data_IF_197933207281
#
_entry.id   IF_197933207281
#
_cell.length_a   1.000
_cell.length_b   1.000
_cell.length_c   1.000
_cell.angle_alpha   90.00
_cell.angle_beta   90.00
_cell.angle_gamma   90.00
#
_symmetry.space_group_name_H-M   'P 1'
#
loop_
_entity.id
_entity.type
_entity.pdbx_description
1 polymer ?
#
# COMPACT_ATOMS: atom_id res chain seq x y z
N UNK A 1 23.38 20.65 33.41
CA UNK A 1 22.99 21.15 31.59
C UNK A 1 23.42 19.58 31.07
N UNK A 2 23.82 18.64 31.14
CA UNK A 2 24.19 17.50 30.03
C UNK A 2 22.52 16.72 30.52
N UNK A 3 22.43 16.77 31.77
CA UNK A 3 21.13 15.61 32.06
C UNK A 3 19.67 16.15 31.74
N UNK A 4 19.46 17.62 31.36
CA UNK A 4 18.62 18.56 30.67
C UNK A 4 18.68 17.95 29.12
N UNK A 5 19.78 17.96 28.41
CA UNK A 5 20.07 18.00 26.97
C UNK A 5 19.67 16.68 26.64
N UNK A 6 20.12 15.36 27.66
CA UNK A 6 19.91 13.86 27.54
C UNK A 6 18.25 14.07 27.84
N UNK A 7 17.60 14.24 28.04
CA UNK A 7 16.11 14.31 28.18
C UNK A 7 15.46 15.05 27.02
N UNK A 8 16.14 16.08 26.94
CA UNK A 8 15.41 16.90 25.32
C UNK A 8 15.47 16.02 23.98
N UNK A 9 16.91 15.12 24.00
CA UNK A 9 17.38 13.98 22.54
C UNK A 9 16.20 13.10 22.49
N UNK A 10 15.90 12.45 24.20
CA UNK A 10 15.11 11.33 24.19
C UNK A 10 13.76 12.03 24.32
N UNK A 11 13.22 12.71 24.53
CA UNK A 11 12.02 13.83 24.22
C UNK A 11 11.50 13.65 22.67
N UNK A 12 12.91 13.77 22.14
CA UNK A 12 12.38 14.46 20.83
C UNK A 12 12.57 12.72 19.91
N UNK A 13 13.84 11.81 19.96
CA UNK A 13 13.55 10.74 19.70
C UNK A 13 12.11 9.49 19.82
N UNK A 14 11.46 9.93 21.24
CA UNK A 14 10.24 9.56 21.05
C UNK A 14 8.99 10.41 20.37
N UNK A 15 9.25 11.30 19.67
CA UNK A 15 8.56 12.20 18.95
C UNK A 15 8.60 11.81 17.47
N UNK A 16 9.94 11.16 17.50
CA UNK A 16 10.17 10.62 15.99
C UNK A 16 9.69 9.32 15.69
N UNK A 17 9.60 8.91 16.45
CA UNK A 17 8.96 7.27 16.55
C UNK A 17 7.45 7.36 16.51
N UNK A 18 6.54 8.15 15.67
CA UNK A 18 5.02 8.16 15.22
C UNK A 18 4.86 7.21 14.54
N UNK A 19 4.79 5.38 14.68
CA UNK A 19 4.53 4.68 13.50
C UNK A 19 3.27 5.14 12.60
N UNK A 20 3.56 5.04 11.73
CA UNK A 20 2.91 5.52 10.38
C UNK A 20 1.75 4.84 10.50
N UNK A 21 0.85 4.84 10.53
CA UNK A 21 -0.63 4.27 10.14
C UNK A 21 -1.13 3.84 9.30
N UNK A 22 -2.00 3.09 9.31
CA UNK A 22 -1.90 1.84 8.26
C UNK A 22 -2.36 2.11 6.57
N UNK A 23 -3.17 3.25 6.88
CA UNK A 23 -3.65 3.91 5.65
C UNK A 23 -2.00 5.06 4.92
N UNK A 24 -1.16 5.32 5.88
CA UNK A 24 0.45 5.67 5.15
C UNK A 24 0.69 4.85 4.49
N UNK A 25 0.98 3.66 5.71
CA UNK A 25 2.01 2.32 5.07
C UNK A 25 1.38 1.76 3.34
N UNK A 26 0.00 1.52 3.41
CA UNK A 26 -0.52 1.39 2.75
C UNK A 26 -0.25 2.62 1.47
N UNK A 27 -0.88 3.84 1.49
CA UNK A 27 -0.37 4.82 0.60
C UNK A 27 1.23 4.75 -0.16
N UNK A 28 2.49 4.56 0.71
CA UNK A 28 3.34 4.47 0.28
C UNK A 28 3.90 3.20 -0.58
N UNK A 29 3.27 1.75 0.02
CA UNK A 29 3.75 0.65 -0.74
C UNK A 29 2.69 0.71 -2.13
N UNK A 30 1.57 1.63 -2.51
CA UNK A 30 1.09 1.63 -3.43
C UNK A 30 1.46 2.89 -4.22
N UNK A 31 2.79 3.62 -3.90
CA UNK A 31 3.46 4.68 -4.96
C UNK A 31 4.30 4.20 -4.67
N UNK A 32 4.99 2.97 -3.87
CA UNK A 32 6.79 2.03 -4.53
C UNK A 32 6.08 1.37 -5.45
N UNK A 33 4.98 0.80 -6.00
CA UNK A 33 4.49 -0.08 -6.72
C UNK A 33 4.60 0.57 -8.01
N UNK A 34 3.11 1.66 -7.83
CA UNK A 34 3.40 2.98 -9.13
C UNK A 34 4.29 3.61 -9.60
N UNK A 35 5.44 3.80 -8.88
CA UNK A 35 6.77 4.21 -9.14
C UNK A 35 7.28 3.04 -10.64
N UNK A 36 7.26 1.88 -10.33
CA UNK A 36 7.66 0.90 -11.14
C UNK A 36 7.22 1.22 -12.64
N UNK A 37 5.57 1.74 -12.86
CA UNK A 37 4.98 2.13 -13.59
C UNK A 37 5.51 3.67 -14.53
N UNK A 38 5.89 4.38 -14.01
CA UNK A 38 6.03 5.97 -14.02
C UNK A 38 4.36 6.16 -13.60
N UNK A 39 3.53 5.65 -13.17
CA UNK A 39 2.65 6.10 -12.74
C UNK A 39 2.46 7.25 -11.68
N UNK A 40 1.73 8.57 -11.66
CA UNK A 40 2.07 9.08 -10.52
C UNK A 40 1.44 9.28 -9.22
N UNK A 41 2.96 9.32 -7.73
CA UNK A 41 1.84 9.06 -6.59
C UNK A 41 0.15 9.27 -6.50
N UNK A 42 -0.09 8.91 -5.91
CA UNK A 42 -1.38 8.77 -4.94
C UNK A 42 -1.45 9.45 -3.83
N UNK A 43 -2.60 10.70 -3.30
CA UNK A 43 -2.44 11.22 -1.68
C UNK A 43 -3.34 10.14 -1.86
N UNK A 44 -3.87 10.12 -0.05
CA UNK A 44 -4.99 10.10 0.63
C UNK A 44 -5.59 11.53 0.79
N UNK A 45 -7.04 10.76 0.68
CA UNK A 45 -7.93 11.78 1.21
C UNK A 45 -9.14 11.49 2.19
N UNK A 46 -8.90 12.13 3.24
CA UNK A 46 -9.38 11.72 4.36
C UNK A 46 -10.81 11.00 4.50
N UNK A 47 -11.74 11.89 3.31
CA UNK A 47 -13.32 11.72 3.25
C UNK A 47 -13.45 10.11 2.84
N UNK A 48 -12.17 10.13 1.62
CA UNK A 48 -12.55 8.37 1.02
C UNK A 48 -12.21 7.45 2.10
N UNK A 49 -10.67 7.61 2.93
CA UNK A 49 -10.59 6.84 3.92
C UNK A 49 -11.27 6.46 5.11
N UNK A 50 -12.24 7.55 5.65
CA UNK A 50 -12.99 7.46 6.37
C UNK A 50 -14.40 6.11 5.44
N UNK A 51 -14.96 6.40 4.31
CA UNK A 51 -15.14 5.40 3.83
C UNK A 51 -15.10 4.08 3.54
N UNK A 52 -13.92 3.92 3.48
CA UNK A 52 -13.24 2.73 3.64
C UNK A 52 -13.22 2.19 5.03
N UNK A 53 -12.93 2.59 5.91
CA UNK A 53 -12.87 2.27 7.08
C UNK A 53 -14.01 1.43 7.68
N UNK A 54 -15.22 2.41 7.36
CA UNK A 54 -16.95 2.67 7.67
C UNK A 54 -17.17 1.24 6.66
N UNK A 55 -16.72 1.16 5.52
CA UNK A 55 -16.89 -0.39 4.83
C UNK A 55 -16.11 -1.53 5.29
N UNK A 56 -15.17 -1.31 5.25
CA UNK A 56 -14.31 -2.67 5.70
C UNK A 56 -15.14 -2.75 7.21
N UNK A 57 -15.82 -2.36 7.87
CA UNK A 57 -16.65 -3.10 9.62
C UNK A 57 -17.78 -3.44 8.72
N UNK A 58 -18.55 -3.29 7.40
CA UNK A 58 -19.58 -3.78 7.15
C UNK A 58 -18.77 -5.14 6.34
N UNK A 59 -17.91 -5.25 5.76
CA UNK A 59 -17.69 -6.79 5.36
C UNK A 59 -16.71 -7.63 6.30
N UNK A 60 -16.31 -7.22 6.89
CA UNK A 60 -15.94 -7.61 8.63
C UNK A 60 -16.71 -8.64 9.19
N UNK A 61 -17.64 -7.77 9.41
CA UNK A 61 -19.14 -8.10 9.93
C UNK A 61 -19.50 -8.93 9.39
N UNK A 62 -19.88 -9.51 8.16
CA UNK A 62 -20.06 -10.22 6.68
C UNK A 62 -19.18 -11.20 7.05
N UNK A 63 -18.04 -10.93 7.32
CA UNK A 63 -17.04 -12.37 7.03
C UNK A 63 -16.77 -12.81 5.39
N UNK A 64 -16.88 -11.73 4.43
CA UNK A 64 -17.31 -12.37 3.03
C UNK A 64 -17.02 -10.95 2.25
N UNK A 65 -15.82 -11.22 1.05
CA UNK A 65 -16.09 -9.87 0.25
C UNK A 65 -17.37 -9.42 -0.99
N UNK A 66 -17.77 -8.50 -0.54
CA UNK A 66 -18.68 -8.34 -1.54
C UNK A 66 -18.38 -6.58 -1.61
N UNK A 67 -17.95 -6.15 -3.32
CA UNK A 67 -18.47 -4.72 -3.62
C UNK A 67 -19.46 -3.88 -2.88
N UNK A 68 -19.10 -2.30 -2.53
CA UNK A 68 -19.75 -1.65 -2.11
C UNK A 68 -20.78 -1.16 -2.93
N UNK A 69 -20.91 -1.65 -4.40
CA UNK A 69 -21.29 -1.18 -5.83
C UNK A 69 -21.86 -0.22 -6.10
N UNK A 70 -20.61 0.75 -5.46
CA UNK A 70 -20.45 2.24 -5.88
C UNK A 70 -19.22 2.59 -7.18
N UNK A 71 -19.08 1.45 -7.76
CA UNK A 71 -17.92 1.61 -8.67
C UNK A 71 -18.42 2.53 -9.79
N UNK A 72 -19.33 3.35 -9.67
CA UNK A 72 -19.23 4.57 -10.66
C UNK A 72 -18.91 5.71 -9.93
N UNK A 73 -18.37 5.86 -8.56
CA UNK A 73 -18.20 7.32 -7.79
C UNK A 73 -16.54 6.99 -7.82
N UNK A 74 -15.93 5.90 -7.45
CA UNK A 74 -14.50 5.29 -6.59
C UNK A 74 -14.09 3.98 -7.77
N UNK A 75 -12.67 3.26 -7.41
CA UNK A 75 -12.62 1.84 -7.84
C UNK A 75 -12.43 1.49 -6.26
N UNK A 76 -12.35 -0.09 -6.32
CA UNK A 76 -12.84 -0.74 -4.85
C UNK A 76 -12.08 -2.01 -4.95
N UNK A 77 -10.56 -2.12 -4.74
CA UNK A 77 -10.02 -2.88 -3.94
C UNK A 77 -10.28 -3.90 -2.83
N UNK A 78 -10.48 -5.20 -2.60
CA UNK A 78 -11.22 -5.51 -1.60
C UNK A 78 -10.00 -7.25 -1.03
N UNK A 79 -10.06 -7.16 0.01
CA UNK A 79 -9.03 -7.95 0.23
C UNK A 79 -9.16 -8.62 2.08
N UNK A 80 -8.93 -10.00 2.23
CA UNK A 80 -8.82 -10.46 3.58
C UNK A 80 -7.86 -11.07 3.96
N UNK A 81 -7.27 -11.49 5.49
CA UNK A 81 -5.97 -12.03 5.57
C UNK A 81 -5.78 -12.30 6.95
N UNK A 82 -5.14 -13.47 7.34
CA UNK A 82 -5.10 -13.48 8.65
C UNK A 82 -3.82 -13.04 9.62
N UNK A 83 -2.90 -12.79 8.87
CA UNK A 83 -1.25 -12.14 9.08
C UNK A 83 -2.04 -10.85 8.79
N UNK A 84 -0.29 -10.23 7.98
CA UNK A 84 -0.21 -8.80 8.58
C UNK A 84 -1.33 -7.65 6.72
N UNK A 85 -1.77 -7.53 7.25
CA UNK A 85 -3.37 -7.04 6.18
C UNK A 85 -2.49 -5.68 5.06
N UNK A 86 -1.17 -5.54 5.71
CA UNK A 86 -0.15 -4.99 4.20
C UNK A 86 0.38 -5.47 3.22
N UNK A 87 0.21 -6.65 3.20
CA UNK A 87 0.21 -7.83 2.11
C UNK A 87 -0.64 -7.77 1.13
N UNK A 88 -1.93 -7.56 1.68
CA UNK A 88 -3.07 -7.51 0.58
C UNK A 88 -2.45 -5.86 -0.96
N UNK A 89 -1.63 -5.18 -0.40
CA UNK A 89 -1.27 -4.72 -1.43
C UNK A 89 -0.54 -5.33 -2.69
N UNK A 90 0.64 -6.39 -1.94
CA UNK A 90 1.30 -7.28 -2.88
C UNK A 90 0.81 -7.96 -3.51
N UNK A 91 -0.22 -8.65 -3.14
CA UNK A 91 -1.54 -9.70 -3.84
C UNK A 91 -2.33 -8.98 -4.97
N UNK A 92 -2.67 -8.00 -4.44
CA UNK A 92 -2.97 -7.17 -5.78
C UNK A 92 -2.52 -6.84 -6.84
N UNK A 93 -1.12 -6.32 -6.11
CA UNK A 93 -0.06 -6.00 -7.64
C UNK A 93 0.04 -7.64 -8.56
N UNK A 94 0.36 -8.35 -7.48
CA UNK A 94 0.73 -9.64 -8.08
C UNK A 94 0.15 -10.17 -9.43
N UNK A 95 -1.48 -9.69 -9.58
CA UNK A 95 -2.07 -9.96 -10.75
C UNK A 95 -1.59 -9.67 -12.39
N UNK A 96 -0.46 -8.52 -11.85
CA UNK A 96 0.60 -7.85 -12.78
C UNK A 96 1.00 -9.49 -13.90
N UNK A 97 1.20 -10.71 -13.66
CA UNK A 97 1.45 -12.23 -14.38
C UNK A 97 0.62 -12.09 -15.18
N UNK A 98 -0.74 -11.92 -14.72
CA UNK A 98 -1.80 -12.45 -16.03
C UNK A 98 -2.38 -11.10 -16.76
N UNK A 99 -1.60 -10.11 -16.70
CA UNK A 99 -2.39 -8.78 -17.36
C UNK A 99 -1.45 -8.44 -18.71
N UNK A 100 -2.08 -9.24 -19.84
CA UNK A 100 -1.74 -8.71 -21.47
C UNK A 100 -1.57 -7.13 -21.27
N UNK A 101 -0.77 -6.80 -21.24
CA UNK A 101 -0.47 -5.29 -22.14
C UNK A 101 -0.69 -5.06 -23.10
N UNK A 102 -0.41 -5.99 -24.04
CA UNK A 102 -0.76 -5.53 -25.40
C UNK A 102 -1.92 -6.01 -26.02
N UNK A 103 -2.92 -6.79 -25.46
CA UNK A 103 -4.35 -6.70 -25.58
C UNK A 103 -4.90 -5.39 -24.71
N UNK A 104 -4.41 -4.66 -23.63
CA UNK A 104 -4.72 -4.08 -22.84
C UNK A 104 -5.93 -3.21 -22.28
N UNK A 105 -6.58 -4.56 -21.70
CA UNK A 105 -8.21 -4.94 -21.61
C UNK A 105 -8.27 -5.44 -20.55
N UNK A 106 -9.61 -5.44 -19.99
CA UNK A 106 -9.71 -5.88 -19.01
C UNK A 106 -10.09 -7.51 -18.63
N UNK A 107 -9.80 -7.95 -17.68
CA UNK A 107 -9.80 -9.85 -17.68
C UNK A 107 -10.14 -10.03 -15.73
N UNK A 108 -10.96 -11.38 -15.74
CA UNK A 108 -11.33 -11.79 -14.65
C UNK A 108 -10.06 -11.57 -13.93
N UNK A 109 -9.64 -11.20 -12.76
CA UNK A 109 -8.82 -11.65 -11.88
C UNK A 109 -7.25 -10.71 -12.10
N UNK A 110 -7.18 -9.49 -13.02
CA UNK A 110 -6.50 -8.87 -13.64
C UNK A 110 -7.37 -7.04 -12.33
N UNK A 111 -8.13 -7.29 -11.94
CA UNK A 111 -8.90 -5.95 -12.09
C UNK A 111 -8.23 -5.04 -10.61
N UNK A 112 -7.55 -5.95 -9.42
CA UNK A 112 -6.95 -5.45 -8.35
C UNK A 112 -5.41 -4.35 -8.94
N UNK A 113 -4.88 -5.00 -9.39
CA UNK A 113 -3.66 -4.66 -10.13
C UNK A 113 -3.77 -3.64 -11.30
N UNK A 114 -5.11 -3.86 -11.98
CA UNK A 114 -4.93 -2.90 -12.73
C UNK A 114 -5.88 -1.50 -12.20
N UNK A 115 -6.58 -1.43 -10.93
CA UNK A 115 -6.89 -0.33 -10.04
C UNK A 115 -5.68 0.54 -9.45
N UNK A 116 -4.87 -0.48 -9.04
CA UNK A 116 -3.61 0.27 -8.14
C UNK A 116 -2.48 0.90 -9.27
N UNK A 117 -2.34 0.78 -10.37
CA UNK A 117 -1.74 1.11 -11.34
C UNK A 117 -2.48 2.56 -12.18
N UNK A 118 -3.63 2.48 -11.88
CA UNK A 118 -4.44 3.29 -13.05
C UNK A 118 -3.85 4.63 -13.22
N UNK A 119 -3.36 4.90 -14.17
CA UNK A 119 -2.48 6.31 -14.48
C UNK A 119 -3.29 7.72 -14.18
N UNK A 120 -4.65 7.66 -14.55
CA UNK A 120 -4.86 9.29 -14.26
C UNK A 120 -5.85 8.85 -12.53
N UNK A 121 -5.96 7.63 -11.97
CA UNK A 121 -6.08 8.28 -10.59
C UNK A 121 -5.08 8.93 -9.36
N UNK A 122 -5.41 9.71 -8.94
CA UNK A 122 -4.75 10.68 -8.05
C UNK A 122 -5.25 10.62 -6.14
N UNK A 123 -5.70 10.51 -5.86
CA UNK A 123 -6.29 9.77 -4.76
C UNK A 123 -6.82 8.34 -4.13
N UNK A 124 -6.61 7.97 -2.90
CA UNK A 124 -6.96 6.88 -2.21
C UNK A 124 -7.41 7.19 -0.41
N UNK A 125 -8.06 6.09 -0.48
CA UNK A 125 -8.42 6.20 0.59
C UNK A 125 -8.38 4.15 0.87
N UNK A 126 -8.15 4.66 2.43
CA UNK A 126 -8.18 3.26 2.45
C UNK A 126 -9.14 2.74 4.02
N UNK A 127 -8.64 1.67 4.37
CA UNK A 127 -9.41 1.24 5.54
C UNK A 127 -9.47 -0.40 5.62
N UNK A 128 -9.09 -0.94 7.36
CA UNK A 128 -8.98 -1.99 7.42
C UNK A 128 -10.26 -2.38 9.03
N UNK A 129 -10.66 -3.45 9.14
CA UNK A 129 -11.09 -4.05 10.25
C UNK A 129 -10.62 -5.36 10.61
N UNK A 130 -10.56 -5.70 12.14
CA UNK A 130 -9.88 -7.48 12.35
C UNK A 130 -10.98 -7.73 12.83
N UNK A 131 -12.08 -8.97 12.42
CA UNK A 131 -12.97 -9.01 12.85
C UNK A 131 -12.77 -10.11 14.01
N UNK A 132 -14.05 -10.69 14.73
CA UNK A 132 -13.97 -11.25 15.61
C UNK A 132 -12.84 -12.71 15.92
N UNK A 133 -12.94 -13.38 14.66
CA UNK A 133 -12.11 -14.70 14.46
C UNK A 133 -10.72 -14.23 13.88
N UNK A 134 -9.76 -12.55 14.02
CA UNK A 134 -8.78 -12.51 13.94
C UNK A 134 -8.46 -12.09 12.79
N UNK A 135 -9.33 -12.22 12.03
CA UNK A 135 -9.19 -11.79 10.27
C UNK A 135 -9.62 -10.33 10.12
N UNK A 136 -8.56 -10.23 9.48
CA UNK A 136 -8.33 -8.72 9.08
C UNK A 136 -9.19 -8.51 7.34
N UNK A 137 -10.11 -7.27 7.29
CA UNK A 137 -10.70 -7.15 6.15
C UNK A 137 -10.10 -5.59 5.57
N UNK A 138 -9.42 -5.53 4.06
CA UNK A 138 -9.41 -4.30 4.36
C UNK A 138 -9.95 -4.03 2.52
N UNK A 139 -9.90 -2.56 2.39
CA UNK A 139 -10.85 -2.03 1.42
C UNK A 139 -9.63 -0.65 1.37
N UNK A 140 -9.61 -0.58 0.11
CA UNK A 140 -9.14 0.43 -0.69
C UNK A 140 -9.78 0.80 -2.12
N UNK A 141 -10.01 2.66 -1.89
CA UNK A 141 -10.63 3.22 -2.72
C UNK A 141 -9.93 4.03 -3.58
N UNK A 142 -9.95 4.48 -4.94
CA UNK A 142 -9.45 5.10 -5.65
C UNK A 142 -9.79 6.52 -6.93
N UNK A 143 -9.67 7.38 -6.76
CA UNK A 143 -10.59 8.55 -7.47
C UNK A 143 -9.54 9.23 -8.56
N UNK A 144 -9.65 9.97 -9.94
CA UNK A 144 -11.10 9.50 -10.24
C UNK A 144 -11.46 7.59 -10.59
N UNK A 145 -12.68 7.30 -10.79
CA UNK A 145 -12.66 5.76 -10.76
C UNK A 145 -11.81 5.46 -11.86
N UNK A 146 -10.99 3.76 -11.72
CA UNK A 146 -10.30 3.34 -12.34
C UNK A 146 -11.05 1.94 -12.68
N UNK A 147 -10.67 0.88 -13.61
CA UNK A 147 -11.08 0.33 -14.54
C UNK A 147 -12.06 0.39 -15.27
N UNK A 148 -12.19 1.12 -16.22
CA UNK A 148 -12.95 1.98 -17.04
C UNK A 148 -12.68 1.28 -18.30
N UNK A 149 -13.73 0.62 -18.42
CA UNK A 149 -13.79 -0.25 -20.04
C UNK A 149 -13.33 0.97 -21.30
N UNK A 150 -12.48 0.33 -22.11
CA UNK A 150 -11.54 0.82 -23.40
C UNK A 150 -11.05 1.75 -22.86
N UNK A 151 -10.83 2.30 -21.63
CA UNK A 151 -9.33 3.16 -20.87
C UNK A 151 -8.16 2.53 -20.61
N UNK A 152 -7.58 0.78 -20.87
CA UNK A 152 -6.94 0.53 -20.17
C UNK A 152 -5.35 0.69 -20.81
N UNK A 153 -5.37 0.92 -22.01
CA UNK A 153 -3.87 0.86 -22.83
C UNK A 153 -3.61 2.83 -22.27
N UNK A 154 -4.27 3.30 -22.00
CA UNK A 154 -3.99 4.56 -21.40
C UNK A 154 -3.45 4.56 -20.02
N UNK A 155 -4.04 3.82 -19.03
CA UNK A 155 -3.88 3.93 -18.01
C UNK A 155 -3.09 2.67 -17.07
N UNK A 156 -2.55 1.74 -17.73
CA UNK A 156 -2.17 0.76 -17.46
C UNK A 156 -0.53 0.58 -18.14
N UNK A 157 0.36 1.43 -17.74
CA UNK A 157 1.84 1.23 -18.57
C UNK A 157 2.20 0.31 -17.70
N UNK A 158 2.70 -0.39 -18.85
CA UNK A 158 3.83 -1.18 -18.38
C UNK A 158 5.44 -0.94 -17.22
N UNK A 159 5.79 -2.14 -16.68
CA UNK A 159 7.29 -1.47 -15.88
C UNK A 159 8.24 -1.04 -16.94
N UNK A 160 8.55 -0.10 -16.60
CA UNK A 160 9.92 0.84 -16.49
C UNK A 160 10.99 -0.04 -16.54
N UNK A 161 11.51 -0.44 -18.03
CA UNK A 161 13.05 -1.29 -17.94
C UNK A 161 13.57 -0.56 -17.66
N UNK A 162 14.23 -0.14 -16.59
CA UNK A 162 15.45 0.53 -15.97
C UNK A 162 16.95 -0.25 -15.89
N UNK A 163 16.53 -1.36 -16.39
CA UNK A 163 17.81 -2.23 -16.71
C UNK A 163 18.55 -2.46 -15.62
N UNK A 164 17.70 -2.83 -14.43
CA UNK A 164 18.34 -3.09 -13.41
C UNK A 164 17.60 -4.61 -13.15
N UNK A 165 18.05 -5.64 -13.37
CA UNK A 165 17.95 -7.16 -13.39
C UNK A 165 18.54 -7.37 -11.79
N UNK A 166 17.59 -7.71 -10.62
CA UNK A 166 18.40 -8.80 -9.67
C UNK A 166 18.26 -7.78 -8.52
N UNK A 167 17.87 -7.46 -7.11
CA UNK A 167 17.85 -7.73 -6.26
C UNK A 167 19.25 -8.27 -5.29
N UNK A 168 20.12 -7.06 -5.55
CA UNK A 168 20.96 -8.07 -4.09
C UNK A 168 20.96 -7.74 -3.00
N UNK A 169 20.24 -8.78 -2.51
CA UNK A 169 19.78 -8.40 -0.89
C UNK A 169 20.96 -8.29 0.01
N UNK A 170 22.41 -8.53 -0.81
CA UNK A 170 23.62 -7.91 0.21
C UNK A 170 23.80 -6.76 0.70
N UNK A 171 23.02 -5.66 0.25
CA UNK A 171 22.84 -4.36 0.64
C UNK A 171 21.80 -3.80 1.75
N UNK A 172 20.69 -4.53 2.01
CA UNK A 172 19.83 -4.86 3.59
C UNK A 172 20.73 -5.81 4.51
N UNK A 173 21.56 -6.67 4.01
CA UNK A 173 21.79 -7.45 5.19
C UNK A 173 23.31 -6.49 5.69
N UNK A 174 23.80 -5.76 5.01
CA UNK A 174 24.89 -4.69 5.23
C UNK A 174 24.74 -3.26 6.40
N UNK A 175 23.43 -3.01 6.19
CA UNK A 175 22.62 -1.83 6.70
C UNK A 175 22.36 -2.36 7.94
N UNK A 176 21.73 -3.64 8.52
CA UNK A 176 21.70 -4.39 9.37
C UNK A 176 23.21 -4.22 10.14
N UNK A 177 23.90 -5.04 9.56
CA UNK A 177 25.10 -5.71 10.04
C UNK A 177 25.80 -4.16 10.94
N UNK A 178 25.51 -2.65 9.80
CA UNK A 178 26.17 -1.62 10.46
C UNK A 178 25.65 -1.08 11.92
N UNK A 179 24.13 -0.71 12.13
CA UNK A 179 23.46 -0.77 13.15
C UNK A 179 23.90 -1.75 14.43
N UNK A 180 24.16 -2.70 14.16
CA UNK A 180 24.40 -3.51 15.35
C UNK A 180 25.67 -3.43 15.52
N UNK A 181 27.03 -3.14 14.69
CA UNK A 181 28.41 -2.63 15.52
C UNK A 181 28.31 -1.31 16.10
N UNK A 182 27.54 -0.53 15.57
CA UNK A 182 26.90 1.02 15.99
C UNK A 182 26.21 0.67 17.61
N UNK A 183 25.47 -0.63 17.58
CA UNK A 183 24.97 -0.23 19.26
C UNK A 183 26.28 -0.81 19.97
N UNK A 184 27.15 -1.90 19.69
CA UNK A 184 28.39 -2.23 20.39
C UNK A 184 29.17 -1.09 20.99
N UNK A 185 29.12 -0.28 20.08
CA UNK A 185 30.05 0.57 20.30
C UNK A 185 29.58 1.41 21.74
N UNK A 186 28.41 1.69 21.61
CA UNK A 186 27.92 2.50 22.64
C UNK A 186 27.71 2.19 24.17
N UNK A 187 28.12 1.05 24.11
CA UNK A 187 27.86 0.09 25.38
C UNK A 187 29.19 -0.41 26.21
N UNK A 188 30.41 0.35 25.43
CA UNK A 188 32.00 0.04 26.41
C UNK A 188 32.40 1.70 25.95
N UNK A 189 31.32 2.20 27.31
CA UNK A 189 32.30 3.23 27.51
C UNK A 189 31.29 4.03 29.26
#
# INVERSE_FOLDING_TARGET
>A
MAVVNIAIVLALCWLVVVEASPEEDSLKEHNRLRKKHGCPPLTLDDTLTKDCEEYAKVIGEQGSLTHSGDGRKYGENLCYRSDDPLKCVQDWYDEIKDYDFDKGQYSSGIGHFTAMIWKSAQKMGYGQVKNDKGVYFVVARYYPPVNIIGQFKENVPKPIDDGTTMFDNSSMVQVNALLILLAFLHFTN
#
